data_IF_196103524317
#
_entry.id   IF_196103524317
#
_cell.length_a   1.000
_cell.length_b   1.000
_cell.length_c   1.000
_cell.angle_alpha   90.00
_cell.angle_beta   90.00
_cell.angle_gamma   90.00
#
_symmetry.space_group_name_H-M   'P 1'
#
loop_
_entity.id
_entity.type
_entity.pdbx_description
1 polymer ?
#
# COMPACT_ATOMS: atom_id res chain seq x y z
N UNK A 1 7.53 -20.21 20.23
CA UNK A 1 7.52 -19.02 19.45
C UNK A 1 6.50 -18.02 19.75
N UNK A 2 5.13 -18.67 19.46
CA UNK A 2 3.99 -17.99 18.86
C UNK A 2 3.72 -17.55 20.61
N UNK A 3 3.73 -18.50 21.30
CA UNK A 3 3.06 -18.12 23.01
C UNK A 3 4.21 -17.06 23.08
N UNK A 4 5.53 -16.96 22.69
CA UNK A 4 6.28 -15.89 23.88
C UNK A 4 5.31 -14.35 22.93
N UNK A 5 5.13 -14.28 21.68
CA UNK A 5 4.81 -12.98 20.77
C UNK A 5 3.59 -12.76 21.48
N UNK A 6 2.67 -13.85 21.95
CA UNK A 6 1.26 -13.32 22.20
C UNK A 6 1.40 -12.46 24.00
N UNK A 7 2.48 -13.53 24.57
CA UNK A 7 3.15 -13.10 25.73
C UNK A 7 3.19 -11.44 26.42
N UNK A 8 4.11 -11.16 25.17
CA UNK A 8 4.60 -9.56 24.85
C UNK A 8 3.50 -8.52 24.27
N UNK A 9 2.56 -9.28 23.19
CA UNK A 9 1.96 -8.64 22.97
C UNK A 9 0.33 -7.92 24.18
N UNK A 10 0.08 -8.82 24.91
CA UNK A 10 -0.24 -8.99 26.20
C UNK A 10 0.09 -7.96 26.77
N UNK A 11 1.49 -8.04 27.51
CA UNK A 11 2.02 -6.72 28.37
C UNK A 11 2.02 -4.85 27.47
N UNK A 12 2.20 -5.50 26.48
CA UNK A 12 1.81 -4.16 25.55
C UNK A 12 0.33 -3.81 25.67
N UNK A 13 -0.04 -4.29 25.75
CA UNK A 13 -1.83 -3.91 25.70
C UNK A 13 -2.34 -3.50 26.92
N UNK A 14 -1.64 -4.60 28.40
CA UNK A 14 -2.12 -4.54 29.51
C UNK A 14 -1.73 -3.04 30.42
N UNK A 15 -0.08 -2.34 29.91
CA UNK A 15 0.03 -1.16 29.59
C UNK A 15 -0.92 -0.13 29.76
N UNK A 16 -1.80 -0.98 27.91
CA UNK A 16 -2.64 0.37 27.58
C UNK A 16 -3.95 0.13 28.28
N UNK A 17 -4.06 -0.57 29.51
CA UNK A 17 -5.49 -0.71 30.31
C UNK A 17 -6.18 -1.63 29.49
N UNK A 18 -5.60 -2.26 28.48
CA UNK A 18 -6.80 -3.18 27.55
C UNK A 18 -6.23 -4.80 28.22
N UNK A 19 -7.33 -5.45 28.92
CA UNK A 19 -7.34 -6.73 29.08
C UNK A 19 -7.74 -7.78 28.03
N UNK A 20 -6.57 -8.54 27.85
CA UNK A 20 -6.08 -9.88 26.32
C UNK A 20 -6.72 -11.11 27.10
N UNK A 21 -8.10 -11.48 26.38
CA UNK A 21 -7.91 -12.59 26.95
C UNK A 21 -7.32 -14.07 25.80
N UNK A 22 -6.54 -14.15 26.46
CA UNK A 22 -5.25 -15.19 25.74
C UNK A 22 -5.82 -16.33 24.83
N UNK A 23 -7.24 -17.11 25.94
CA UNK A 23 -7.97 -18.05 25.59
C UNK A 23 -8.67 -18.05 23.83
N UNK A 24 -8.75 -16.72 23.75
CA UNK A 24 -9.83 -16.27 22.77
C UNK A 24 -9.08 -16.20 21.33
N UNK A 25 -7.92 -16.09 21.48
CA UNK A 25 -7.08 -15.83 20.52
C UNK A 25 -7.14 -17.04 19.12
N UNK A 26 -7.63 -16.78 17.95
CA UNK A 26 -7.96 -17.69 16.80
C UNK A 26 -7.12 -17.30 15.32
N UNK A 27 -6.64 -17.99 14.84
CA UNK A 27 -6.04 -17.18 13.35
C UNK A 27 -7.31 -17.23 12.66
N UNK A 28 -7.23 -15.75 12.19
CA UNK A 28 -8.19 -15.71 11.18
C UNK A 28 -8.03 -15.56 9.39
N UNK A 29 -6.43 -15.45 9.26
CA UNK A 29 -6.29 -15.33 7.69
C UNK A 29 -4.85 -15.40 7.75
N UNK A 30 -4.33 -15.10 6.84
CA UNK A 30 -2.97 -15.37 6.00
C UNK A 30 -2.79 -14.56 4.89
N UNK A 31 -2.05 -13.42 4.68
CA UNK A 31 -1.02 -12.21 3.54
C UNK A 31 0.05 -12.51 3.60
N UNK A 32 0.13 -11.86 2.28
CA UNK A 32 1.53 -12.72 1.56
C UNK A 32 2.90 -12.19 2.77
N UNK A 33 2.64 -11.58 3.43
CA UNK A 33 4.16 -11.15 4.82
C UNK A 33 3.34 -11.14 6.18
N UNK A 34 2.04 -11.72 6.21
CA UNK A 34 1.22 -11.87 7.59
C UNK A 34 0.28 -12.64 8.22
N UNK A 35 0.43 -12.98 9.35
CA UNK A 35 -0.94 -13.28 10.29
C UNK A 35 -1.59 -12.49 10.05
N UNK A 36 -3.08 -13.26 10.40
CA UNK A 36 -3.44 -12.48 10.99
C UNK A 36 -4.32 -12.96 12.30
N UNK A 37 -4.83 -12.27 13.14
CA UNK A 37 -5.34 -13.31 14.22
C UNK A 37 -6.68 -12.08 14.90
N UNK A 38 -7.80 -12.88 15.55
CA UNK A 38 -8.41 -12.06 16.11
C UNK A 38 -8.40 -12.84 17.84
N UNK A 39 -8.91 -11.71 18.38
CA UNK A 39 -9.20 -12.35 19.83
C UNK A 39 -10.07 -11.13 20.86
N UNK A 40 -10.32 -11.65 21.59
CA UNK A 40 -11.51 -10.87 22.40
C UNK A 40 -10.82 -10.15 23.59
N UNK A 41 -11.32 -8.82 23.58
CA UNK A 41 -10.51 -7.51 25.10
C UNK A 41 -11.56 -6.91 25.38
N UNK A 42 -11.06 -6.30 26.62
CA UNK A 42 -12.11 -5.58 27.61
C UNK A 42 -12.69 -4.14 26.54
N UNK A 43 -12.15 -4.02 25.42
CA UNK A 43 -12.69 -2.75 24.83
C UNK A 43 -13.63 -3.22 23.16
N UNK A 44 -13.81 -4.77 23.67
CA UNK A 44 -13.99 -5.44 22.13
C UNK A 44 -13.12 -6.49 21.54
N UNK A 45 -13.58 -7.26 20.21
CA UNK A 45 -13.26 -7.98 19.57
C UNK A 45 -11.25 -7.13 18.91
N UNK A 46 -10.47 -7.50 19.08
CA UNK A 46 -9.38 -6.92 18.65
C UNK A 46 -8.91 -7.80 16.98
N UNK A 47 -8.56 -7.04 15.92
CA UNK A 47 -7.69 -7.89 14.96
C UNK A 47 -6.28 -7.62 15.57
N UNK A 48 -5.14 -8.54 15.18
CA UNK A 48 -3.38 -8.99 15.24
C UNK A 48 -3.52 -9.19 14.25
N UNK A 49 -2.40 -7.95 13.47
CA UNK A 49 -1.27 -8.34 12.38
C UNK A 49 -0.10 -8.49 12.89
N UNK A 50 0.73 -9.51 12.59
CA UNK A 50 2.00 -10.27 12.47
C UNK A 50 2.74 -9.96 11.21
N UNK A 51 2.86 -8.74 11.17
CA UNK A 51 3.40 -8.50 9.92
C UNK A 51 5.72 -9.31 9.78
N UNK A 52 5.58 -9.93 8.86
CA UNK A 52 7.25 -10.25 8.70
C UNK A 52 7.74 -9.07 7.96
N UNK A 53 8.80 -8.57 8.10
CA UNK A 53 8.87 -7.25 7.59
C UNK A 53 9.73 -7.54 6.70
N UNK A 54 9.58 -7.05 5.31
CA UNK A 54 10.52 -6.73 3.97
C UNK A 54 12.02 -5.71 5.08
N UNK A 55 12.53 -5.61 3.68
CA UNK A 55 13.71 -4.05 3.97
C UNK A 55 12.81 -2.80 3.49
N UNK A 56 11.92 -3.03 2.86
CA UNK A 56 10.93 -1.51 2.85
C UNK A 56 10.11 -1.70 3.59
N UNK A 57 10.00 -2.11 5.05
CA UNK A 57 8.76 -2.07 6.03
C UNK A 57 9.73 -1.70 6.81
N UNK A 58 11.14 -2.06 6.97
CA UNK A 58 11.74 -1.67 7.59
C UNK A 58 12.38 -0.45 7.63
N UNK A 59 12.64 0.24 6.33
CA UNK A 59 13.11 1.54 5.99
C UNK A 59 11.74 2.49 6.31
N UNK A 60 10.93 2.12 6.39
CA UNK A 60 9.64 3.00 6.17
C UNK A 60 9.43 2.98 7.79
N UNK A 61 9.92 2.28 8.49
CA UNK A 61 9.51 2.35 10.06
C UNK A 61 8.04 1.41 10.21
N UNK A 62 7.12 0.80 9.73
CA UNK A 62 5.80 0.81 9.55
C UNK A 62 5.09 0.61 10.92
N UNK A 63 6.03 0.25 12.07
CA UNK A 63 4.96 0.56 13.47
C UNK A 63 5.25 1.74 13.73
N UNK A 64 5.92 2.63 13.36
CA UNK A 64 5.35 4.16 14.13
C UNK A 64 4.69 4.17 12.96
N UNK A 65 4.83 4.22 11.43
CA UNK A 65 4.13 5.14 10.65
C UNK A 65 2.50 4.47 10.57
N UNK A 66 2.43 3.57 10.80
CA UNK A 66 0.58 3.04 10.65
C UNK A 66 -0.09 3.66 12.30
N UNK A 67 1.06 4.11 13.62
CA UNK A 67 0.05 4.90 14.54
C UNK A 67 -0.60 6.17 13.98
N UNK A 68 0.63 7.15 13.58
CA UNK A 68 0.40 8.47 12.78
C UNK A 68 -0.55 8.33 11.47
N UNK A 69 -0.80 7.68 11.21
CA UNK A 69 -1.41 7.44 9.73
C UNK A 69 -2.76 6.81 10.45
N UNK A 70 -3.09 6.23 11.50
CA UNK A 70 -4.14 5.47 11.90
C UNK A 70 -4.85 6.51 12.97
N UNK A 71 -4.35 7.22 13.42
CA UNK A 71 -4.92 8.73 14.62
C UNK A 71 -5.43 9.69 13.33
N UNK A 72 -4.48 9.55 12.27
CA UNK A 72 -4.92 10.85 11.41
C UNK A 72 -5.89 10.37 10.59
N UNK A 73 -6.67 9.54 10.00
CA UNK A 73 -7.75 8.45 9.81
C UNK A 73 -8.75 8.57 10.66
N UNK A 74 -8.61 8.46 11.69
CA UNK A 74 -9.59 8.61 13.10
C UNK A 74 -10.21 9.97 13.05
N UNK A 75 -9.23 11.29 12.89
CA UNK A 75 -9.69 12.58 13.02
C UNK A 75 -10.79 12.55 11.12
N UNK A 76 -10.78 11.68 10.41
CA UNK A 76 -11.43 11.98 9.46
C UNK A 76 -12.54 10.78 9.54
N UNK A 77 -13.04 10.76 10.57
CA UNK A 77 -14.65 10.20 10.62
C UNK A 77 -15.61 10.10 9.52
N UNK A 78 -15.24 10.42 8.18
CA UNK A 78 -15.73 9.89 7.09
C UNK A 78 -15.29 8.71 6.02
N UNK A 79 -13.97 8.42 6.67
CA UNK A 79 -13.32 6.93 6.49
C UNK A 79 -13.74 6.23 7.23
N UNK A 80 -14.06 5.11 6.62
CA UNK A 80 -14.60 3.85 7.42
C UNK A 80 -13.16 2.97 7.81
N UNK A 81 -11.98 3.23 8.90
CA UNK A 81 -11.04 2.73 8.85
C UNK A 81 -11.26 2.09 9.99
N UNK A 82 -10.21 1.09 10.71
CA UNK A 82 -10.13 0.45 11.93
C UNK A 82 -9.43 1.20 12.93
N UNK A 83 -10.10 1.61 13.96
CA UNK A 83 -9.08 2.36 15.10
C UNK A 83 -8.03 1.14 15.52
N UNK A 84 -6.77 1.84 14.93
CA UNK A 84 -5.29 1.65 15.62
C UNK A 84 -5.39 1.86 16.95
N UNK A 85 -5.22 0.43 17.89
CA UNK A 85 -4.93 0.39 19.11
C UNK A 85 -3.25 0.77 19.63
N UNK A 86 -2.80 -0.06 18.84
CA UNK A 86 -1.16 -0.26 19.11
C UNK A 86 -0.38 -0.83 17.89
N UNK A 87 0.54 -0.56 17.90
CA UNK A 87 1.20 -1.56 16.56
C UNK A 87 3.23 -1.04 17.79
N UNK A 88 3.88 -2.41 17.23
CA UNK A 88 5.61 -2.24 17.96
C UNK A 88 5.88 -3.80 16.98
N UNK A 89 7.08 -3.60 17.94
CA UNK A 89 7.93 -4.90 17.31
C UNK A 89 8.02 -5.79 18.48
N UNK A 90 8.24 -6.87 17.75
CA UNK A 90 8.16 -8.51 18.48
C UNK A 90 9.77 -8.76 18.39
N UNK A 91 9.80 -9.20 17.24
CA UNK A 91 11.77 -9.81 17.28
C UNK A 91 11.96 -9.06 16.20
N UNK A 92 13.21 -9.30 15.81
CA UNK A 92 13.81 -9.01 15.10
C UNK A 92 13.35 -9.18 13.20
N UNK A 93 13.15 -8.20 12.45
CA UNK A 93 12.13 -8.44 11.14
C UNK A 93 10.34 -9.05 11.26
N UNK A 94 10.14 -8.31 12.93
CA UNK A 94 8.62 -8.84 13.06
C UNK A 94 7.72 -7.41 13.36
N UNK A 95 6.95 -7.16 13.16
CA UNK A 95 6.25 -6.32 13.82
C UNK A 95 4.51 -6.53 14.27
N UNK A 96 3.77 -6.36 15.21
CA UNK A 96 2.41 -6.24 15.47
C UNK A 96 2.14 -4.89 15.24
N UNK A 97 0.93 -5.31 14.99
CA UNK A 97 -0.44 -4.17 14.56
C UNK A 97 -1.81 -4.66 15.53
N UNK A 98 -2.32 -3.69 16.44
CA UNK A 98 -3.61 -4.13 16.83
C UNK A 98 -4.43 -3.45 16.69
N UNK A 99 -5.43 -3.43 16.35
CA UNK A 99 -6.92 -2.95 16.04
C UNK A 99 -7.87 -2.99 16.21
N UNK A 100 -8.90 -2.45 16.44
CA UNK A 100 -11.11 -2.29 16.53
C UNK A 100 -11.25 -3.74 15.25
N UNK A 101 -10.92 -4.77 15.66
CA UNK A 101 -12.35 -5.33 14.54
C UNK A 101 -13.13 -4.54 14.05
N UNK A 102 -13.32 -4.36 12.53
CA UNK A 102 -14.47 -3.51 11.58
C UNK A 102 -15.09 -5.13 10.87
N UNK A 103 -16.27 -4.84 11.37
CA UNK A 103 -17.44 -6.04 11.03
C UNK A 103 -18.15 -5.98 9.24
N UNK A 104 -17.56 -6.96 8.66
CA UNK A 104 -17.36 -6.63 6.81
C UNK A 104 -16.38 -8.16 6.54
N UNK A 105 -17.13 -8.13 4.86
CA UNK A 105 -16.44 -9.45 4.36
C UNK A 105 -15.93 -8.49 3.37
N UNK A 106 -14.38 -9.21 2.63
CA UNK A 106 -13.60 -8.08 1.82
C UNK A 106 -14.47 -8.83 0.40
N UNK A 107 -14.54 -7.49 -0.20
CA UNK A 107 -15.43 -6.98 -1.62
C UNK A 107 -14.53 -8.30 -2.54
N UNK A 108 -13.50 -9.03 -2.33
CA UNK A 108 -13.10 -9.75 -3.15
C UNK A 108 -11.63 -10.10 -2.85
N UNK A 109 -11.09 -10.70 -3.63
CA UNK A 109 -9.98 -11.01 -3.47
C UNK A 109 -8.84 -11.15 -4.28
N UNK A 110 -7.53 -10.97 -4.35
CA UNK A 110 -6.74 -10.90 -5.38
C UNK A 110 -5.65 -11.57 -5.34
N UNK A 111 -5.52 -12.96 -6.63
CA UNK A 111 -4.56 -13.91 -6.48
C UNK A 111 -3.35 -13.95 -7.71
N UNK A 112 -2.49 -14.54 -7.60
CA UNK A 112 -1.54 -15.00 -8.75
C UNK A 112 -1.96 -16.00 -9.25
N UNK A 113 -2.33 -16.04 -10.49
CA UNK A 113 -2.75 -16.98 -11.48
C UNK A 113 -2.11 -17.49 -12.65
N UNK A 114 -0.41 -18.34 -12.85
CA UNK A 114 0.17 -18.58 -13.98
C UNK A 114 0.63 -16.96 -14.23
N UNK A 115 0.82 -16.39 -13.16
CA UNK A 115 1.99 -15.04 -13.78
C UNK A 115 1.14 -13.83 -13.98
N UNK A 116 -0.59 -14.16 -13.89
CA UNK A 116 -1.11 -12.77 -13.85
C UNK A 116 -1.95 -12.87 -12.28
N UNK A 117 -2.25 -11.30 -12.19
CA UNK A 117 -2.13 -10.76 -10.89
C UNK A 117 -4.17 -10.87 -11.58
N UNK A 118 -5.29 -11.66 -10.92
CA UNK A 118 -6.70 -11.71 -11.23
C UNK A 118 -7.21 -11.34 -9.99
N UNK A 119 -8.26 -10.09 -9.97
CA UNK A 119 -9.10 -9.69 -8.86
C UNK A 119 -10.69 -10.79 -9.40
N UNK A 120 -10.97 -10.78 -8.29
CA UNK A 120 -11.89 -12.43 -8.65
C UNK A 120 -13.11 -11.66 -6.54
N UNK A 121 -14.53 -11.37 -7.14
CA UNK A 121 -15.24 -10.71 -6.42
C UNK A 121 -16.25 -11.73 -5.54
N UNK A 122 -16.51 -10.91 -4.46
CA UNK A 122 -17.35 -11.94 -3.16
C UNK A 122 -18.56 -12.08 -3.47
N UNK A 123 -19.21 -10.89 -4.64
CA UNK A 123 -20.43 -10.26 -4.67
C UNK A 123 -20.60 -10.73 -6.46
N UNK A 124 -22.07 -11.10 -6.83
CA UNK A 124 -22.61 -10.93 -8.04
C UNK A 124 -22.49 -9.31 -8.78
N UNK A 125 -21.96 -8.46 -8.36
CA UNK A 125 -22.41 -7.57 -8.95
C UNK A 125 -21.25 -6.16 -8.27
N UNK A 126 -19.82 -6.16 -8.26
CA UNK A 126 -18.71 -5.24 -7.88
C UNK A 126 -19.25 -4.13 -8.28
N UNK A 127 -19.51 -4.09 -9.32
CA UNK A 127 -20.30 -2.15 -10.39
C UNK A 127 -20.91 -1.82 -9.33
N UNK A 128 -21.60 -1.88 -8.31
CA UNK A 128 -22.13 -1.35 -7.41
C UNK A 128 -21.76 -0.07 -6.45
N UNK A 129 -20.66 -1.23 -6.09
CA UNK A 129 -19.61 -0.55 -5.06
C UNK A 129 -18.68 0.47 -5.19
N UNK A 130 -18.74 1.10 -7.30
CA UNK A 130 -17.48 1.52 -7.37
C UNK A 130 -17.75 2.68 -7.19
N UNK A 131 -19.09 3.43 -6.64
CA UNK A 131 -19.15 5.12 -6.77
C UNK A 131 -18.90 5.43 -5.22
N UNK A 132 -18.67 4.25 -4.40
CA UNK A 132 -18.97 4.35 -2.85
C UNK A 132 -17.30 3.98 -2.42
N UNK A 133 -16.33 3.36 -3.72
CA UNK A 133 -15.10 3.02 -3.20
C UNK A 133 -14.34 3.97 -3.76
N UNK A 134 -14.38 4.89 -4.84
CA UNK A 134 -13.98 6.07 -5.77
C UNK A 134 -14.62 7.21 -4.50
N UNK A 135 -15.52 7.43 -3.87
CA UNK A 135 -15.43 8.34 -3.05
C UNK A 135 -15.03 7.77 -1.34
N UNK A 136 -14.50 6.50 -1.30
CA UNK A 136 -13.66 6.84 -0.36
C UNK A 136 -12.17 6.94 -0.95
N UNK A 137 -11.50 6.70 -1.31
CA UNK A 137 -10.23 6.72 -1.92
C UNK A 137 -10.19 8.37 -2.02
N UNK A 138 -10.97 9.41 -2.47
CA UNK A 138 -10.72 10.40 -2.41
C UNK A 138 -10.78 11.52 -0.97
N UNK A 139 -11.46 10.59 -0.25
CA UNK A 139 -11.81 10.91 0.94
C UNK A 139 -10.11 10.49 1.43
N UNK A 140 -9.74 9.52 1.15
CA UNK A 140 -8.07 9.03 1.62
C UNK A 140 -7.42 10.08 1.35
N UNK A 141 -7.30 10.68 -0.18
CA UNK A 141 -6.99 11.32 -1.16
C UNK A 141 -7.03 13.15 -0.48
N UNK A 142 -8.35 13.20 0.38
CA UNK A 142 -8.14 14.78 0.80
C UNK A 142 -7.82 14.88 2.27
N UNK A 143 -6.88 14.27 2.70
CA UNK A 143 -5.83 14.13 3.69
C UNK A 143 -5.03 14.88 2.95
N UNK A 144 -4.37 16.27 2.80
CA UNK A 144 -3.41 16.49 2.07
C UNK A 144 -2.29 16.99 3.66
N UNK A 145 -1.25 17.00 2.82
CA UNK A 145 0.20 16.62 3.51
C UNK A 145 1.32 17.39 2.99
N UNK A 146 2.27 17.61 3.90
CA UNK A 146 3.39 18.81 3.74
C UNK A 146 4.53 17.44 2.91
N UNK A 147 5.16 18.30 1.92
CA UNK A 147 6.15 16.82 1.38
C UNK A 147 5.95 15.86 0.96
N UNK A 148 6.50 15.14 0.68
CA UNK A 148 6.20 13.82 -0.72
C UNK A 148 6.88 12.44 0.16
N UNK A 149 6.70 11.05 -0.72
CA UNK A 149 7.47 10.05 -0.51
C UNK A 149 7.03 9.44 1.00
N UNK A 150 7.79 8.72 1.24
CA UNK A 150 7.72 7.76 2.71
C UNK A 150 7.12 9.18 3.96
N UNK A 151 6.26 8.53 4.49
CA UNK A 151 5.91 9.81 5.67
C UNK A 151 7.34 9.77 6.76
N UNK A 152 7.42 10.57 7.48
CA UNK A 152 8.32 10.97 8.17
C UNK A 152 7.45 10.54 9.73
N UNK A 153 8.17 9.69 9.98
CA UNK A 153 8.21 9.12 11.83
C UNK A 153 8.19 9.42 13.16
N UNK A 154 8.91 10.56 12.52
CA UNK A 154 9.93 11.33 13.87
C UNK A 154 8.93 12.63 14.14
N UNK A 155 8.06 12.84 13.71
CA UNK A 155 7.02 13.48 13.62
C UNK A 155 5.92 13.56 15.05
N UNK A 156 5.64 14.14 15.57
CA UNK A 156 4.15 14.06 16.77
C UNK A 156 2.90 14.10 15.94
N UNK A 157 2.49 12.95 16.36
CA UNK A 157 1.05 12.41 15.82
C UNK A 157 -0.06 13.73 16.10
N UNK A 158 0.14 14.25 17.05
CA UNK A 158 -1.47 15.47 17.88
C UNK A 158 -0.48 16.52 17.23
N UNK A 159 0.44 17.17 16.83
CA UNK A 159 0.94 18.76 16.77
C UNK A 159 1.11 18.96 15.48
N UNK A 160 1.66 17.68 14.65
CA UNK A 160 1.74 18.08 13.29
C UNK A 160 1.36 17.60 12.08
N UNK A 161 0.72 18.48 10.95
CA UNK A 161 0.36 17.80 9.82
C UNK A 161 1.53 16.28 9.14
N UNK A 162 0.58 15.46 8.68
CA UNK A 162 1.42 14.28 7.86
C UNK A 162 2.61 14.38 7.18
N UNK A 163 3.32 14.41 7.08
CA UNK A 163 4.91 14.98 6.16
C UNK A 163 5.65 14.06 5.26
N UNK A 164 5.91 14.46 4.39
CA UNK A 164 7.02 13.19 3.67
C UNK A 164 8.35 13.41 3.76
N UNK A 165 9.59 12.53 3.04
CA UNK A 165 10.79 13.16 3.14
C UNK A 165 11.26 14.03 2.41
N UNK A 166 10.46 13.82 1.06
CA UNK A 166 11.12 14.49 -0.28
C UNK A 166 10.09 15.85 -0.46
N UNK A 167 11.12 16.38 -1.49
CA UNK A 167 9.97 17.74 -1.09
C UNK A 167 9.25 18.17 -2.48
N UNK A 168 9.77 17.22 -3.25
CA UNK A 168 8.30 16.67 -4.59
C UNK A 168 8.30 15.58 -5.06
N UNK A 169 6.78 14.96 -5.51
CA UNK A 169 6.97 13.87 -5.99
C UNK A 169 7.83 13.21 -6.86
N UNK A 170 8.47 14.15 -8.26
CA UNK A 170 9.67 13.80 -8.62
C UNK A 170 10.76 13.47 -8.27
N UNK A 171 11.34 13.92 -6.89
CA UNK A 171 12.48 13.91 -6.31
C UNK A 171 12.26 12.65 -5.41
N UNK A 172 10.67 12.23 -5.18
CA UNK A 172 10.41 11.03 -4.72
C UNK A 172 10.70 9.74 -5.58
N UNK A 173 10.10 10.19 -6.59
CA UNK A 173 10.09 8.92 -7.82
C UNK A 173 12.04 8.28 -8.46
N UNK A 174 12.22 9.63 -8.34
CA UNK A 174 13.58 9.77 -8.88
C UNK A 174 14.58 9.03 -8.30
N UNK A 175 14.66 9.43 -6.97
CA UNK A 175 15.45 8.56 -6.06
C UNK A 175 15.02 7.28 -5.60
N UNK A 176 13.90 6.83 -6.06
CA UNK A 176 13.44 5.59 -5.32
C UNK A 176 13.21 4.93 -6.41
N UNK A 177 13.27 4.87 -7.77
CA UNK A 177 13.22 4.28 -8.38
C UNK A 177 14.25 3.81 -9.10
N UNK A 178 15.59 4.31 -8.47
CA UNK A 178 17.15 4.13 -8.76
C UNK A 178 17.45 3.32 -7.92
N UNK A 179 16.97 2.96 -6.22
CA UNK A 179 17.11 2.24 -5.43
C UNK A 179 16.49 1.06 -5.90
N UNK A 180 15.17 1.02 -6.19
CA UNK A 180 14.53 -0.42 -6.68
C UNK A 180 14.82 -1.15 -7.60
N UNK A 181 15.17 -0.01 -8.62
CA UNK A 181 16.19 -0.82 -9.55
C UNK A 181 17.94 -1.28 -9.03
N UNK A 182 18.45 -0.94 -8.04
CA UNK A 182 19.65 -1.04 -7.91
C UNK A 182 19.30 -2.49 -6.96
N UNK A 183 18.30 -2.66 -6.66
CA UNK A 183 17.74 -4.25 -5.28
C UNK A 183 17.38 -5.10 -6.25
N UNK A 184 16.87 -4.73 -7.54
CA UNK A 184 16.91 -5.74 -8.63
C UNK A 184 18.06 -5.93 -9.36
N UNK A 185 18.88 -5.22 -9.26
CA UNK A 185 20.24 -5.60 -9.92
C UNK A 185 21.29 -6.65 -9.47
N UNK A 186 20.82 -6.96 -7.84
CA UNK A 186 21.92 -7.46 -6.88
C UNK A 186 20.72 -8.51 -6.87
N UNK A 187 19.57 -8.57 -6.59
CA UNK A 187 18.69 -10.30 -6.78
C UNK A 187 18.70 -11.06 -7.59
N UNK A 188 18.76 -12.52 -6.87
CA UNK A 188 19.42 -13.37 -7.66
C UNK A 188 18.41 -14.54 -6.94
N UNK A 189 18.42 -15.77 -7.62
CA UNK A 189 16.93 -16.71 -7.11
C UNK A 189 17.95 -18.16 -7.85
N UNK A 190 18.39 -19.13 -7.25
CA UNK A 190 19.35 -20.23 -7.20
C UNK A 190 20.61 -19.98 -8.08
N UNK A 191 21.14 -18.63 -7.51
CA UNK A 191 22.00 -18.40 -8.45
C UNK A 191 22.36 -17.85 -9.53
N UNK A 192 21.14 -17.25 -10.13
CA UNK A 192 21.06 -16.60 -11.39
C UNK A 192 20.53 -15.01 -11.05
N UNK A 193 20.69 -14.27 -11.78
CA UNK A 193 20.21 -12.99 -11.75
C UNK A 193 18.90 -12.75 -12.49
N UNK A 194 17.80 -11.75 -12.07
CA UNK A 194 17.06 -12.03 -12.58
C UNK A 194 16.69 -10.77 -13.82
N UNK A 195 18.03 -10.22 -14.00
CA UNK A 195 18.56 -9.38 -14.52
C UNK A 195 19.55 -9.07 -14.73
N UNK A 196 19.96 -9.07 -16.59
CA UNK A 196 21.48 -9.20 -16.53
C UNK A 196 22.56 -7.73 -16.43
N UNK A 197 23.13 -7.07 -16.69
CA UNK A 197 23.91 -5.84 -16.75
C UNK A 197 23.31 -5.17 -17.40
N UNK A 198 23.70 -5.73 -19.14
CA UNK A 198 22.91 -5.02 -20.11
C UNK A 198 21.39 -4.53 -19.67
N UNK A 199 20.47 -5.12 -19.43
CA UNK A 199 19.45 -5.28 -18.76
C UNK A 199 19.09 -3.94 -18.22
N UNK A 200 20.08 -3.84 -16.88
CA UNK A 200 19.81 -3.11 -16.20
C UNK A 200 20.21 -1.57 -16.61
N UNK A 201 21.47 -1.44 -17.42
CA UNK A 201 22.23 -0.31 -18.10
C UNK A 201 20.46 0.20 -19.23
N UNK A 202 20.04 -0.60 -19.54
CA UNK A 202 18.40 -0.18 -20.89
C UNK A 202 17.72 0.29 -19.80
N UNK A 203 17.48 -0.33 -18.49
CA UNK A 203 16.07 0.05 -17.71
C UNK A 203 16.50 1.09 -16.87
N UNK A 204 17.47 1.67 -16.53
CA UNK A 204 18.18 2.85 -16.18
C UNK A 204 17.86 3.82 -16.80
N UNK A 205 18.46 4.00 -18.17
CA UNK A 205 17.94 4.74 -18.90
C UNK A 205 16.50 5.22 -19.50
N UNK A 206 16.02 4.30 -19.78
CA UNK A 206 14.55 4.00 -20.00
C UNK A 206 13.74 4.80 -18.76
N UNK A 207 13.81 4.45 -17.58
CA UNK A 207 13.50 4.85 -16.44
C UNK A 207 14.00 6.69 -16.43
N UNK A 208 14.99 6.54 -16.47
CA UNK A 208 15.55 8.42 -16.41
C UNK A 208 15.16 9.04 -17.35
N UNK A 209 14.97 8.46 -18.96
CA UNK A 209 14.08 9.02 -20.05
C UNK A 209 12.31 8.89 -19.43
N UNK A 210 11.84 8.31 -18.63
CA UNK A 210 10.60 8.73 -18.66
C UNK A 210 10.25 9.71 -17.57
N UNK A 211 11.19 9.74 -16.62
CA UNK A 211 10.96 10.75 -15.24
C UNK A 211 11.74 12.06 -16.13
N UNK A 212 12.83 11.95 -16.70
CA UNK A 212 12.67 13.74 -17.01
C UNK A 212 11.88 14.19 -18.22
N UNK A 213 11.73 13.20 -19.02
CA UNK A 213 10.73 13.88 -20.35
C UNK A 213 9.49 14.19 -19.74
N UNK A 214 9.02 13.79 -18.55
CA UNK A 214 7.69 13.78 -18.18
C UNK A 214 7.64 14.60 -16.74
N UNK A 215 8.04 15.52 -15.91
CA UNK A 215 8.58 16.00 -14.75
C UNK A 215 7.65 16.98 -14.90
N UNK A 216 7.04 17.74 -16.01
CA UNK A 216 5.71 18.23 -15.84
C UNK A 216 4.86 17.50 -15.06
N UNK A 217 4.21 16.53 -15.56
CA UNK A 217 3.34 15.69 -15.13
C UNK A 217 3.50 15.20 -13.63
N UNK A 218 4.54 15.23 -13.42
CA UNK A 218 5.09 14.94 -12.02
C UNK A 218 4.85 16.00 -10.65
N UNK A 219 4.67 16.85 -11.41
CA UNK A 219 4.40 18.69 -10.90
C UNK A 219 3.32 18.65 -10.33
N UNK A 220 2.83 18.27 -9.01
CA UNK A 220 2.07 18.23 -8.16
C UNK A 220 2.66 19.02 -6.93
N UNK A 221 1.24 20.40 -6.54
CA UNK A 221 1.29 21.14 -5.80
C UNK A 221 1.54 20.67 -4.37
N UNK A 222 0.48 19.80 -4.17
CA UNK A 222 0.77 19.20 -2.67
C UNK A 222 0.34 17.65 -2.67
N UNK A 223 0.91 17.13 -1.50
CA UNK A 223 1.03 15.54 -1.62
C UNK A 223 -0.49 15.30 -1.12
N UNK A 224 -1.01 14.07 -1.21
CA UNK A 224 -2.41 13.67 -0.46
C UNK A 224 -2.34 11.87 0.34
N UNK A 225 -2.55 11.67 1.09
CA UNK A 225 -2.11 10.57 1.64
C UNK A 225 -3.04 9.35 0.94
N UNK A 226 -1.64 8.70 0.24
CA UNK A 226 -1.78 6.87 -0.42
C UNK A 226 -2.21 6.00 0.68
N UNK A 227 -2.90 5.00 0.14
CA UNK A 227 -3.39 3.95 0.63
C UNK A 227 -2.15 2.96 -0.27
N UNK A 228 -1.69 2.92 -0.96
CA UNK A 228 -0.78 2.04 -2.01
C UNK A 228 -1.17 1.07 -2.80
N UNK A 229 -2.21 0.25 -1.96
CA UNK A 229 -2.86 -0.68 -2.54
C UNK A 229 -3.96 -0.93 -2.12
N UNK A 230 -5.18 0.05 -2.56
CA UNK A 230 -6.53 0.59 -2.40
C UNK A 230 -7.66 -0.21 -3.30
N UNK A 231 -6.93 -0.23 -4.18
CA UNK A 231 -7.23 -0.69 -5.54
C UNK A 231 -7.40 -2.47 -5.37
N UNK A 232 -6.93 -2.96 -4.67
CA UNK A 232 -7.10 -4.51 -4.09
C UNK A 232 -8.35 -4.92 -3.42
N UNK A 233 -9.41 -5.31 -3.94
CA UNK A 233 -10.58 -5.77 -3.59
C UNK A 233 -10.65 -6.77 -2.31
N UNK A 234 -9.28 -7.18 -1.59
CA UNK A 234 -8.78 -7.75 -0.22
C UNK A 234 -9.16 -6.55 0.88
N UNK A 235 -8.49 -5.26 0.32
CA UNK A 235 -8.15 -4.30 1.30
C UNK A 235 -9.74 -3.39 1.69
N UNK A 236 -10.91 -4.24 0.53
CA UNK A 236 -11.89 -3.03 0.93
C UNK A 236 -13.33 -4.00 1.31
N UNK A 237 -13.66 -3.78 2.67
CA UNK A 237 -14.99 -4.68 3.55
C UNK A 237 -15.97 -3.82 3.24
N UNK A 238 -17.34 -4.73 2.85
CA UNK A 238 -18.91 -4.98 2.97
C UNK A 238 -19.54 -4.95 3.86
N UNK A 239 -20.15 -4.52 4.17
CA UNK A 239 -21.24 -4.95 5.37
C UNK A 239 -23.00 -4.62 4.68
N UNK A 240 -23.61 -5.32 4.47
CA UNK A 240 -25.41 -4.68 4.18
C UNK A 240 -25.09 -3.83 3.17
N UNK A 241 -24.45 -4.44 2.00
CA UNK A 241 -24.49 -3.10 0.95
C UNK A 241 -23.48 -1.70 0.75
N UNK A 242 -22.68 -1.81 1.57
CA UNK A 242 -21.90 -0.34 2.00
C UNK A 242 -20.69 -0.83 2.38
N UNK A 243 -19.19 -0.39 1.79
CA UNK A 243 -17.96 0.10 2.10
C UNK A 243 -18.40 0.35 3.63
N UNK A 244 -17.70 -0.91 4.41
CA UNK A 244 -17.82 -0.68 6.21
C UNK A 244 -16.43 -0.37 6.36
N UNK A 245 -15.37 -0.80 5.66
CA UNK A 245 -13.84 -0.85 6.56
C UNK A 245 -13.15 -0.71 5.13
N UNK A 246 -11.96 0.49 5.54
CA UNK A 246 -10.44 0.38 4.38
C UNK A 246 -9.70 -0.46 5.61
N UNK A 247 -8.84 -1.21 4.94
CA UNK A 247 -7.55 -2.02 5.58
C UNK A 247 -6.23 -1.91 5.09
N UNK A 248 -5.10 -2.35 5.91
CA UNK A 248 -3.89 -2.75 5.02
C UNK A 248 -3.01 -1.23 4.57
N UNK A 249 -3.24 -0.58 5.58
CA UNK A 249 -2.33 1.16 5.36
C UNK A 249 -0.57 0.75 5.90
N UNK A 250 -0.03 -0.25 5.37
CA UNK A 250 1.13 -0.54 5.58
C UNK A 250 1.82 0.02 4.69
N UNK A 251 1.58 -0.19 3.45
CA UNK A 251 2.50 0.59 1.87
C UNK A 251 1.74 2.26 2.57
N UNK A 252 1.25 2.39 2.94
CA UNK A 252 0.79 4.01 2.75
C UNK A 252 1.90 5.02 2.25
N UNK A 253 1.95 5.82 1.83
CA UNK A 253 2.90 6.82 1.82
C UNK A 253 2.17 8.57 0.87
N UNK A 254 3.27 9.76 1.07
CA UNK A 254 2.16 10.90 0.64
C UNK A 254 2.79 10.89 -0.89
N UNK A 255 1.79 11.51 -1.71
CA UNK A 255 2.20 11.53 -3.23
C UNK A 255 0.94 11.93 -4.37
N UNK A 256 1.08 11.69 -5.47
CA UNK A 256 -0.16 11.64 -5.96
C UNK A 256 -1.13 11.11 -6.60
N UNK A 257 -2.34 11.13 -5.78
CA UNK A 257 -3.60 10.77 -6.01
C UNK A 257 -3.72 9.65 -7.35
N UNK A 258 -3.42 9.97 -8.03
CA UNK A 258 -4.04 8.83 -9.29
C UNK A 258 -2.47 7.50 -9.00
N UNK A 259 -1.38 7.68 -8.03
CA UNK A 259 -1.07 6.43 -7.80
C UNK A 259 -1.45 5.67 -7.55
N UNK A 260 -2.69 6.09 -6.66
CA UNK A 260 -3.30 4.40 -6.25
C UNK A 260 -4.40 3.58 -7.18
N UNK A 261 -4.45 4.72 -8.63
CA UNK A 261 -5.15 3.84 -9.52
C UNK A 261 -4.70 3.28 -10.72
N UNK A 262 -3.15 3.01 -10.23
CA UNK A 262 -2.21 2.71 -11.33
C UNK A 262 -3.12 0.73 -11.70
N UNK A 263 -3.58 0.45 -11.08
CA UNK A 263 -4.33 -0.79 -11.33
C UNK A 263 -6.22 -0.86 -10.79
N UNK A 264 -6.20 0.10 -10.88
CA UNK A 264 -8.00 0.23 -11.16
C UNK A 264 -8.50 -0.22 -12.64
N UNK A 265 -9.77 -0.78 -12.38
CA UNK A 265 -10.52 -0.92 -13.72
C UNK A 265 -10.72 0.48 -14.15
N UNK A 266 -11.63 0.33 -15.56
CA UNK A 266 -11.68 2.27 -16.56
C UNK A 266 -13.01 2.92 -15.50
N UNK A 267 -13.85 1.68 -14.89
CA UNK A 267 -15.28 1.94 -14.21
C UNK A 267 -14.51 2.99 -13.29
N UNK A 268 -13.57 2.60 -12.56
CA UNK A 268 -13.58 2.95 -10.98
C UNK A 268 -12.24 4.44 -11.66
N UNK A 269 -11.52 4.45 -12.97
CA UNK A 269 -10.71 5.56 -12.91
C UNK A 269 -12.12 6.82 -13.83
N UNK A 270 -12.97 6.47 -14.13
CA UNK A 270 -14.16 7.27 -14.92
C UNK A 270 -14.91 7.62 -13.50
N UNK A 271 -15.02 7.23 -12.91
CA UNK A 271 -15.82 7.34 -11.08
C UNK A 271 -15.46 8.40 -10.55
N UNK A 272 -13.67 8.08 -10.17
CA UNK A 272 -12.80 8.88 -9.90
C UNK A 272 -12.66 10.33 -10.38
N UNK A 273 -12.57 10.05 -12.06
CA UNK A 273 -12.22 11.41 -13.08
C UNK A 273 -13.45 12.51 -12.79
N UNK A 274 -15.18 11.80 -12.63
CA UNK A 274 -16.02 12.42 -12.48
C UNK A 274 -16.72 13.13 -11.18
N UNK A 275 -15.70 12.46 -10.01
CA UNK A 275 -15.65 12.73 -8.70
C UNK A 275 -14.88 14.11 -8.58
N UNK A 276 -13.45 14.19 -8.82
CA UNK A 276 -12.41 14.54 -8.40
C UNK A 276 -12.42 15.60 -9.52
N UNK A 277 -13.25 16.24 -10.28
CA UNK A 277 -13.14 16.66 -11.61
C UNK A 277 -11.49 16.82 -12.69
N UNK A 278 -10.68 16.36 -12.43
CA UNK A 278 -9.21 15.61 -12.53
C UNK A 278 -10.14 15.14 -14.16
N UNK A 279 -9.74 15.47 -15.39
CA UNK A 279 -9.91 14.95 -16.75
C UNK A 279 -9.71 13.62 -16.77
N UNK A 280 -9.94 12.75 -17.78
CA UNK A 280 -9.68 11.62 -18.02
C UNK A 280 -8.46 11.66 -18.76
N UNK A 281 -7.98 11.92 -19.27
CA UNK A 281 -6.55 12.46 -20.21
C UNK A 281 -5.51 12.51 -19.38
N UNK A 282 -5.76 13.34 -18.35
CA UNK A 282 -4.64 13.72 -17.66
C UNK A 282 -4.52 12.28 -16.58
N UNK A 283 -5.43 11.33 -16.63
CA UNK A 283 -5.37 10.42 -15.78
C UNK A 283 -5.04 9.21 -16.34
N UNK A 284 -5.09 9.30 -17.87
CA UNK A 284 -4.78 8.09 -18.51
C UNK A 284 -3.22 8.15 -18.90
N UNK A 285 -2.58 9.54 -18.92
CA UNK A 285 -1.23 9.64 -19.16
C UNK A 285 -0.20 9.45 -17.97
N UNK A 286 -0.57 9.88 -16.53
CA UNK A 286 -0.34 9.54 -15.38
C UNK A 286 -0.50 8.01 -15.39
N UNK A 287 -1.08 7.39 -15.27
CA UNK A 287 -1.73 6.11 -14.99
C UNK A 287 -0.49 5.03 -16.14
N UNK A 288 -0.35 5.88 -17.18
CA UNK A 288 0.81 4.81 -18.14
C UNK A 288 2.13 5.47 -17.98
N UNK A 289 2.39 6.13 -16.48
CA UNK A 289 3.94 6.88 -16.30
C UNK A 289 4.15 6.15 -15.05
N UNK A 290 2.95 6.10 -14.16
CA UNK A 290 2.76 5.36 -12.97
C UNK A 290 3.15 3.65 -12.98
N UNK A 291 2.36 2.65 -14.12
CA UNK A 291 2.53 1.59 -13.89
C UNK A 291 3.62 1.07 -14.09
N UNK A 292 4.77 1.50 -14.62
CA UNK A 292 6.03 0.64 -14.46
C UNK A 292 6.63 1.25 -13.32
N UNK A 293 6.74 2.17 -12.78
CA UNK A 293 7.18 2.92 -11.70
C UNK A 293 6.62 1.96 -10.79
N UNK A 294 4.85 1.81 -10.22
CA UNK A 294 4.44 1.27 -9.16
C UNK A 294 5.15 -0.90 -9.16
N UNK A 295 5.14 -0.96 -9.93
CA UNK A 295 5.94 -2.77 -10.69
C UNK A 295 7.32 -2.71 -10.34
N UNK A 296 8.07 -1.67 -10.77
CA UNK A 296 9.28 -1.70 -10.13
C UNK A 296 9.73 -1.60 -8.94
N UNK A 297 8.57 -0.84 -8.01
CA UNK A 297 8.47 -1.09 -6.40
C UNK A 297 8.18 -2.34 -5.97
N UNK A 298 6.92 -2.92 -6.59
CA UNK A 298 6.44 -4.49 -6.54
C UNK A 298 7.94 -5.59 -6.24
N UNK A 299 9.01 -5.04 -7.61
CA UNK A 299 9.90 -6.35 -7.66
C UNK A 299 11.16 -5.67 -6.60
N UNK A 300 11.05 -4.85 -6.04
CA UNK A 300 11.83 -4.57 -4.83
C UNK A 300 11.01 -4.69 -3.16
N UNK A 301 9.47 -5.22 -3.29
CA UNK A 301 8.66 -5.53 -2.08
C UNK A 301 9.13 -7.03 -2.16
N UNK A 302 9.08 -7.59 -2.85
CA UNK A 302 8.35 -9.46 -3.16
C UNK A 302 10.03 -10.00 -3.49
N UNK A 303 11.26 -9.59 -3.66
CA UNK A 303 12.13 -10.17 -3.86
C UNK A 303 12.75 -11.50 -3.04
N UNK A 304 12.09 -11.71 -2.11
CA UNK A 304 12.07 -13.54 -1.46
C UNK A 304 10.73 -13.99 -1.90
N UNK A 305 10.22 -13.87 -3.34
CA UNK A 305 8.98 -14.81 -3.66
C UNK A 305 9.21 -14.23 -4.60
N UNK A 306 9.78 -15.25 -5.89
CA UNK A 306 9.90 -15.39 -7.61
C UNK A 306 8.71 -15.55 -8.13
N UNK A 307 7.63 -16.01 -7.82
CA UNK A 307 6.52 -16.05 -8.24
C UNK A 307 5.73 -14.49 -7.90
N UNK A 308 6.24 -14.16 -7.42
CA UNK A 308 5.39 -12.32 -7.21
C UNK A 308 6.19 -11.66 -8.09
N UNK A 309 8.12 -11.74 -7.76
CA UNK A 309 8.70 -10.99 -8.36
C UNK A 309 8.79 -11.00 -10.08
N UNK A 310 8.57 -12.08 -10.37
CA UNK A 310 8.30 -12.49 -12.18
C UNK A 310 7.42 -11.88 -11.98
N UNK A 311 5.99 -11.73 -11.75
CA UNK A 311 4.91 -11.17 -12.47
C UNK A 311 5.26 -9.47 -12.19
N UNK A 312 5.78 -8.73 -11.12
CA UNK A 312 6.19 -7.51 -11.15
C UNK A 312 7.26 -7.46 -12.19
N UNK A 313 8.02 -7.99 -12.57
CA UNK A 313 8.86 -7.81 -13.44
C UNK A 313 8.42 -7.80 -14.93
N UNK A 314 8.03 -8.73 -15.12
CA UNK A 314 7.20 -9.01 -16.29
C UNK A 314 5.80 -7.75 -17.04
N UNK A 315 5.42 -7.43 -15.83
CA UNK A 315 4.58 -5.90 -16.03
C UNK A 315 5.19 -4.67 -15.82
N UNK A 316 6.36 -4.49 -15.29
CA UNK A 316 7.25 -3.54 -15.24
C UNK A 316 7.76 -3.49 -16.71
N UNK A 317 7.94 -4.28 -17.14
CA UNK A 317 8.80 -4.19 -18.50
C UNK A 317 7.48 -4.14 -19.70
N UNK A 318 6.13 -4.61 -19.88
CA UNK A 318 4.85 -4.35 -20.14
C UNK A 318 4.84 -2.96 -20.08
N UNK A 319 4.50 -2.44 -18.92
CA UNK A 319 4.90 -1.26 -18.41
C UNK A 319 5.28 0.04 -19.20
N UNK A 320 7.06 0.05 -19.57
CA UNK A 320 7.72 0.37 -20.19
C UNK A 320 7.62 0.49 -21.65
N UNK A 321 7.33 -0.68 -22.35
CA UNK A 321 7.02 -0.63 -23.47
C UNK A 321 5.68 -0.05 -23.98
N UNK A 322 4.36 -0.41 -23.00
CA UNK A 322 3.34 0.73 -23.17
C UNK A 322 3.37 2.18 -23.11
N UNK A 323 4.23 2.80 -22.37
CA UNK A 323 4.41 4.19 -22.42
C UNK A 323 5.32 4.58 -22.90
N UNK A 324 6.47 3.79 -23.91
CA UNK A 324 7.27 4.19 -24.96
C UNK A 324 6.57 3.96 -26.51
N UNK A 325 5.98 3.21 -26.50
CA UNK A 325 4.61 3.05 -28.09
C UNK A 325 4.05 4.45 -27.97
N UNK A 326 3.23 4.97 -26.45
CA UNK A 326 2.34 6.20 -26.50
C UNK A 326 2.94 7.61 -26.67
N UNK A 327 4.75 7.28 -26.94
CA UNK A 327 5.54 8.74 -27.06
C UNK A 327 5.82 9.02 -25.54
N UNK A 328 6.12 8.27 -24.23
CA UNK A 328 6.35 9.28 -23.39
C UNK A 328 7.99 9.60 -23.03
N UNK A 329 8.95 8.39 -23.79
CA UNK A 329 9.66 8.48 -23.43
C UNK A 329 10.29 7.87 -25.17
#
# INVERSE_FOLDING_TARGET
>A
HIEYMFAELTKVLEELGISFYGESIEEYGEGLNSKVYIANSSVGKLIIHIVNCTSEHDLQKIDKKIRLVGAKLQEQNAIPTAQIITAGRLAEGQVFLAQKFIDGTPLGKRDIVKGKIIDTYNVKKPEKYIVQWAQVILKIHSIKCERFGYIDVNIDANSEPLTGKYHSWFEYLETEAKRWLETLRTAEHLGEKYITNHQFGQFKLAINSLLQKNELLFDIKQGSLLHWDIVNPSNVLIKRGKISGIIDFEWCAIGDPLWDLVFSESRLQAKYSELSGIDTETIRKKLLLYHPLWFLWGTNTHLHRPEILNVCLNEFITGMEKARNAGMF
#
